data_IF_591580086434
#
_entry.id   IF_591580086434
#
_cell.length_a   1.000
_cell.length_b   1.000
_cell.length_c   1.000
_cell.angle_alpha   90.00
_cell.angle_beta   90.00
_cell.angle_gamma   90.00
#
_symmetry.space_group_name_H-M   'P 1'
#
loop_
_entity.id
_entity.type
_entity.pdbx_description
1 polymer ?
#
# COMPACT_ATOMS: atom_id res chain seq x y z
N UNK A 1 -0.33 -0.64 -12.96
CA UNK A 1 0.62 -0.21 -11.38
C UNK A 1 0.22 -1.73 -10.67
N UNK A 2 1.75 -2.00 -10.66
CA UNK A 2 1.17 -3.25 -9.67
C UNK A 2 2.09 -3.04 -8.00
N UNK A 3 1.03 -3.32 -6.77
CA UNK A 3 0.97 -3.06 -6.05
C UNK A 3 1.71 -4.30 -4.92
N UNK A 4 2.62 -4.17 -4.57
CA UNK A 4 3.06 -5.22 -3.76
C UNK A 4 3.50 -4.91 -2.09
N UNK A 5 3.49 -5.94 -1.36
CA UNK A 5 3.75 -6.03 -0.12
C UNK A 5 4.92 -4.67 0.41
N UNK A 6 6.29 -4.37 -0.51
CA UNK A 6 7.52 -3.56 -0.45
C UNK A 6 7.12 -2.73 -1.15
N UNK A 7 6.03 -2.48 -1.93
CA UNK A 7 5.68 -1.09 -2.73
C UNK A 7 5.56 0.32 -1.85
N UNK A 8 6.81 1.23 -2.19
CA UNK A 8 6.50 2.58 -1.67
C UNK A 8 5.57 3.33 -2.20
N UNK A 9 4.17 3.87 -1.51
CA UNK A 9 3.19 4.60 -2.00
C UNK A 9 3.52 5.38 -2.35
N UNK A 10 4.73 6.12 -2.10
CA UNK A 10 4.64 7.94 -3.06
C UNK A 10 5.43 7.65 -4.55
N UNK A 11 6.14 6.81 -4.77
CA UNK A 11 6.85 6.50 -5.91
C UNK A 11 5.98 5.86 -7.11
N UNK A 12 4.90 4.95 -6.28
CA UNK A 12 4.07 4.21 -7.17
C UNK A 12 2.66 5.85 -7.86
N UNK A 13 2.57 6.29 -6.34
CA UNK A 13 1.89 7.26 -6.90
C UNK A 13 2.05 8.42 -7.99
N UNK A 14 3.33 8.45 -7.94
CA UNK A 14 3.98 9.95 -8.59
C UNK A 14 3.93 9.06 -10.24
N UNK A 15 4.54 8.32 -10.55
CA UNK A 15 4.35 7.71 -11.57
C UNK A 15 2.94 7.11 -12.36
N UNK A 16 1.94 6.98 -10.59
CA UNK A 16 0.89 6.32 -11.86
C UNK A 16 -0.19 7.96 -11.86
N UNK A 17 0.20 9.34 -11.29
CA UNK A 17 -0.72 9.73 -11.47
C UNK A 17 -0.10 11.12 -13.02
N UNK A 18 1.24 10.99 -13.02
CA UNK A 18 1.89 11.25 -14.35
C UNK A 18 1.31 10.48 -15.64
N UNK A 19 1.01 9.32 -15.52
CA UNK A 19 0.67 8.36 -16.23
C UNK A 19 -0.68 8.99 -16.21
N UNK A 20 -1.36 8.68 -15.50
CA UNK A 20 -3.24 9.53 -15.74
C UNK A 20 -2.93 10.82 -16.06
N UNK A 21 -2.43 11.59 -16.05
CA UNK A 21 -2.56 12.40 -16.60
C UNK A 21 -2.04 12.27 -17.84
N UNK A 22 -1.15 11.83 -18.28
CA UNK A 22 -1.12 12.01 -19.58
C UNK A 22 -1.79 11.22 -20.83
N UNK A 23 -2.41 9.55 -20.16
CA UNK A 23 -2.50 8.76 -20.72
C UNK A 23 -4.41 8.66 -20.29
N UNK A 24 -4.54 9.50 -19.47
CA UNK A 24 -6.20 9.32 -19.12
C UNK A 24 -6.69 8.63 -18.36
N UNK A 25 -5.92 6.96 -18.50
CA UNK A 25 -6.71 6.13 -17.47
C UNK A 25 -5.44 5.31 -17.01
N UNK A 26 -5.48 4.61 -15.83
CA UNK A 26 -4.26 3.57 -14.73
C UNK A 26 -5.33 3.03 -14.80
N UNK A 27 -4.59 1.50 -14.73
CA UNK A 27 -5.06 0.15 -13.76
C UNK A 27 -4.32 0.12 -12.62
N UNK A 28 -4.72 -0.13 -11.31
CA UNK A 28 -3.76 -0.46 -9.90
C UNK A 28 -4.41 -1.85 -9.74
N UNK A 29 -3.43 -2.94 -9.76
CA UNK A 29 -3.42 -4.21 -9.02
C UNK A 29 -2.87 -4.36 -8.10
N UNK A 30 -3.07 -5.12 -7.08
CA UNK A 30 -2.65 -6.09 -5.92
C UNK A 30 -3.48 -7.06 -5.62
N UNK A 31 -2.36 -7.67 -4.81
CA UNK A 31 -2.59 -9.49 -4.43
C UNK A 31 -2.43 -9.06 -2.89
N UNK A 32 -3.16 -10.33 -2.04
CA UNK A 32 -2.86 -10.44 -0.47
C UNK A 32 -2.88 -9.66 -0.32
N UNK A 33 -2.08 -9.57 0.97
CA UNK A 33 -1.43 -8.33 1.68
C UNK A 33 -1.23 -6.77 0.91
N UNK A 34 -1.37 -6.84 -0.09
CA UNK A 34 -1.12 -5.65 -1.07
C UNK A 34 -2.45 -4.82 -1.82
N UNK A 35 -3.66 -5.50 -1.39
CA UNK A 35 -4.47 -5.09 -1.51
C UNK A 35 -5.16 -3.83 -1.09
N UNK A 36 -5.19 -3.52 0.68
CA UNK A 36 -5.41 -2.50 0.99
C UNK A 36 -4.70 -1.15 0.57
N UNK A 37 -3.22 -1.52 0.52
CA UNK A 37 -2.43 -0.60 -0.50
C UNK A 37 -3.12 0.08 -1.87
N UNK A 38 -3.16 -1.07 -2.56
CA UNK A 38 -3.81 -0.87 -4.04
C UNK A 38 -5.06 0.13 -3.71
N UNK A 39 -6.00 0.43 -3.03
CA UNK A 39 -6.79 0.65 -2.93
C UNK A 39 -6.97 1.70 -2.73
N UNK A 40 -5.78 1.89 -1.42
CA UNK A 40 -4.97 3.25 -1.01
C UNK A 40 -4.49 4.26 -2.07
N UNK A 41 -3.33 4.06 -2.64
CA UNK A 41 -3.20 4.40 -4.13
C UNK A 41 -4.51 4.95 -4.76
N UNK A 42 -5.35 4.04 -5.06
CA UNK A 42 -6.44 4.34 -6.11
C UNK A 42 -7.37 5.74 -5.41
N UNK A 43 -7.73 5.92 -4.35
CA UNK A 43 -8.34 6.99 -3.47
C UNK A 43 -7.32 7.88 -3.36
N UNK A 44 -6.16 7.97 -3.35
CA UNK A 44 -4.77 8.91 -3.31
C UNK A 44 -5.31 9.31 -4.69
N UNK A 45 -5.48 9.14 -5.87
CA UNK A 45 -5.60 9.53 -7.10
C UNK A 45 -6.65 10.00 -6.97
N UNK A 46 -8.21 9.65 -6.56
CA UNK A 46 -9.11 10.10 -7.12
C UNK A 46 -9.71 11.60 -6.04
N UNK A 47 -8.42 11.56 -5.16
CA UNK A 47 -8.89 13.29 -4.52
C UNK A 47 -7.97 14.08 -5.02
N UNK A 48 -7.47 14.15 -5.95
CA UNK A 48 -6.98 15.19 -7.19
C UNK A 48 -7.56 15.36 -8.25
N UNK A 49 -8.17 14.07 -8.59
CA UNK A 49 -8.76 13.80 -10.29
C UNK A 49 -10.32 13.46 -10.19
N UNK A 50 -10.73 13.64 -10.54
CA UNK A 50 -12.46 12.91 -10.95
C UNK A 50 -12.02 11.83 -11.67
N UNK A 51 -12.59 10.44 -11.80
CA UNK A 51 -12.38 9.24 -12.60
C UNK A 51 -13.22 8.66 -12.25
N UNK A 52 -13.82 7.96 -13.25
CA UNK A 52 -14.95 6.88 -13.80
C UNK A 52 -14.02 5.81 -12.99
N UNK A 53 -14.69 4.54 -12.55
CA UNK A 53 -13.62 3.82 -11.64
C UNK A 53 -14.78 2.33 -11.92
N UNK A 54 -13.64 0.82 -12.24
CA UNK A 54 -14.06 0.16 -12.63
C UNK A 54 -13.47 -1.01 -11.70
N UNK A 55 -14.03 -1.56 -10.43
CA UNK A 55 -13.10 -2.17 -9.80
C UNK A 55 -13.74 -4.05 -9.90
N UNK A 56 -12.27 -4.69 -10.14
CA UNK A 56 -12.73 -6.56 -10.43
C UNK A 56 -11.95 -7.11 -9.55
N UNK A 57 -12.59 -8.42 -8.61
CA UNK A 57 -11.80 -9.17 -8.13
C UNK A 57 -11.74 -10.49 -8.67
N UNK A 58 -10.88 -11.28 -8.67
CA UNK A 58 -10.10 -12.03 -8.92
C UNK A 58 -9.46 -13.08 -7.77
N UNK A 59 -9.66 -14.31 -8.18
CA UNK A 59 -8.24 -15.29 -7.09
C UNK A 59 -7.23 -16.16 -8.10
N UNK A 60 -6.14 -16.11 -7.69
CA UNK A 60 -4.81 -16.68 -8.30
C UNK A 60 -4.68 -18.01 -7.50
N UNK A 61 -4.82 -18.99 -8.28
CA UNK A 61 -4.28 -20.43 -7.17
C UNK A 61 -3.08 -20.48 -7.78
N UNK A 62 -2.25 -20.99 -6.34
CA UNK A 62 -0.96 -21.52 -5.69
C UNK A 62 -0.89 -22.71 -6.06
N UNK A 63 -0.24 -23.28 -6.42
CA UNK A 63 0.32 -24.45 -5.56
C UNK A 63 1.75 -24.61 -5.54
N UNK A 64 1.91 -25.24 -3.54
CA UNK A 64 3.18 -24.75 -3.20
C UNK A 64 3.74 -26.96 -3.16
N UNK A 65 4.63 -26.57 -3.08
CA UNK A 65 5.03 -28.31 -2.91
C UNK A 65 6.00 -28.39 -2.07
N UNK A 66 5.92 -28.89 -0.82
CA UNK A 66 6.91 -28.80 0.32
C UNK A 66 7.24 -30.32 0.85
N UNK A 67 8.77 -30.32 0.83
CA UNK A 67 9.26 -31.69 0.76
C UNK A 67 9.39 -31.68 2.25
N UNK A 68 9.16 -33.66 3.08
CA UNK A 68 9.18 -33.51 4.17
C UNK A 68 10.52 -33.61 4.54
N UNK A 69 10.38 -33.51 6.10
CA UNK A 69 11.78 -33.20 6.76
C UNK A 69 12.37 -34.90 7.26
N UNK A 70 11.54 -35.67 7.14
CA UNK A 70 11.56 -37.14 7.37
C UNK A 70 11.67 -38.23 6.27
N UNK A 71 12.57 -38.69 5.36
CA UNK A 71 12.60 -39.58 4.74
C UNK A 71 11.14 -40.83 4.18
N UNK A 72 10.41 -40.64 5.61
CA UNK A 72 9.62 -41.63 5.99
C UNK A 72 8.17 -41.31 5.67
N UNK A 73 8.63 -39.84 4.89
CA UNK A 73 6.58 -39.21 4.88
C UNK A 73 7.04 -38.93 3.68
N UNK A 74 5.58 -38.51 2.73
CA UNK A 74 5.21 -38.02 1.53
C UNK A 74 5.35 -36.41 1.47
N UNK A 75 5.45 -36.12 0.22
CA UNK A 75 5.52 -34.68 -0.31
C UNK A 75 4.13 -34.48 -0.32
N UNK A 76 4.17 -32.66 0.65
CA UNK A 76 2.78 -32.49 0.62
C UNK A 76 2.75 -31.55 -0.53
N UNK A 77 1.43 -31.27 -1.32
CA UNK A 77 1.15 -29.77 -1.92
C UNK A 77 -0.34 -29.25 -1.63
N UNK A 78 0.16 -28.03 -1.47
CA UNK A 78 -0.81 -26.92 -0.43
C UNK A 78 -1.18 -26.15 -1.83
N UNK A 79 -2.31 -26.05 -2.04
CA UNK A 79 -3.43 -25.46 -3.12
C UNK A 79 -3.54 -24.65 -1.87
N UNK A 80 -3.08 -22.86 -2.37
CA UNK A 80 -4.22 -22.05 -2.02
C UNK A 80 -4.70 -20.91 -3.22
N UNK A 81 -5.88 -20.53 -3.10
CA UNK A 81 -6.44 -19.03 -3.45
C UNK A 81 -5.57 -18.11 -3.14
N UNK A 82 -4.84 -17.07 -3.52
CA UNK A 82 -4.34 -15.47 -3.76
C UNK A 82 -5.42 -14.61 -4.34
N UNK A 83 -6.59 -14.05 -3.09
CA UNK A 83 -7.22 -12.82 -3.81
C UNK A 83 -6.32 -11.74 -4.45
N UNK A 84 -6.73 -11.53 -5.74
CA UNK A 84 -6.42 -10.22 -6.55
C UNK A 84 -7.20 -8.87 -6.81
N UNK A 85 -7.13 -7.98 -6.60
CA UNK A 85 -7.71 -6.68 -6.96
C UNK A 85 -7.31 -6.27 -8.43
N UNK A 86 -7.88 -5.47 -8.88
CA UNK A 86 -8.06 -4.45 -9.99
C UNK A 86 -8.63 -3.34 -10.32
N UNK A 87 -8.43 -2.15 -10.06
CA UNK A 87 -9.25 -1.58 -10.04
C UNK A 87 -8.63 -0.47 -11.33
N UNK A 88 -9.38 -0.14 -12.09
CA UNK A 88 -9.31 0.78 -13.31
C UNK A 88 -9.84 2.50 -13.06
N UNK A 89 -8.91 3.14 -13.39
CA UNK A 89 -9.30 4.76 -13.08
C UNK A 89 -9.69 5.41 -14.55
N UNK A 90 -10.30 6.30 -14.81
CA UNK A 90 -10.22 6.48 -16.07
C UNK A 90 -10.81 8.08 -16.35
N UNK A 91 -10.45 9.02 -16.84
CA UNK A 91 -11.07 10.55 -17.00
C UNK A 91 -12.51 9.94 -18.27
N UNK A 92 -11.86 9.51 -19.17
CA UNK A 92 -13.13 8.80 -20.38
C UNK A 92 -14.41 8.04 -19.41
N UNK A 93 -15.57 8.25 -19.95
CA UNK A 93 -16.69 7.70 -19.06
C UNK A 93 -16.41 6.28 -19.32
N UNK A 94 -17.06 5.49 -18.55
CA UNK A 94 -16.64 3.99 -18.60
C UNK A 94 -18.35 3.44 -18.69
N UNK A 95 -18.31 1.70 -19.11
CA UNK A 95 -19.86 1.52 -18.98
C UNK A 95 -20.60 1.53 -17.66
N UNK A 96 -21.88 2.58 -17.33
CA UNK A 96 -21.91 2.18 -16.49
C UNK A 96 -22.92 1.21 -15.88
N UNK A 97 -22.85 0.35 -16.66
CA UNK A 97 -23.45 -1.21 -16.42
C UNK A 97 -22.97 -2.18 -16.32
N UNK A 98 -21.95 -1.84 -16.19
CA UNK A 98 -20.43 -2.95 -16.04
C UNK A 98 -20.54 -3.16 -14.37
N UNK A 99 -20.50 -4.37 -13.97
CA UNK A 99 -20.33 -4.60 -12.11
C UNK A 99 -18.88 -4.11 -11.79
N UNK A 100 -19.01 -3.23 -10.39
CA UNK A 100 -18.46 -2.71 -9.98
C UNK A 100 -18.01 -1.35 -10.81
N UNK A 101 -18.37 -0.70 -11.37
CA UNK A 101 -18.58 0.71 -11.94
C UNK A 101 -18.96 1.44 -10.68
N UNK A 102 -18.09 2.30 -10.82
CA UNK A 102 -18.45 4.10 -9.78
C UNK A 102 -17.97 5.29 -10.18
N UNK A 103 -19.14 5.94 -10.01
CA UNK A 103 -19.17 7.08 -10.84
C UNK A 103 -18.03 8.70 -10.31
N UNK A 104 -17.82 9.33 -11.17
CA UNK A 104 -16.62 10.24 -10.44
C UNK A 104 -17.13 11.28 -9.46
N UNK A 105 -16.77 11.54 -8.42
CA UNK A 105 -17.27 12.17 -6.89
C UNK A 105 -17.94 11.52 -6.32
N UNK A 106 -18.36 10.52 -6.32
CA UNK A 106 -18.76 9.50 -5.40
C UNK A 106 -17.40 9.34 -4.09
N UNK A 107 -17.56 10.17 -3.77
CA UNK A 107 -16.34 10.02 -2.34
C UNK A 107 -17.80 10.16 -1.26
N UNK A 108 -17.63 9.01 -0.98
CA UNK A 108 -19.01 8.22 0.20
C UNK A 108 -18.58 9.08 1.72
N UNK A 109 -19.32 10.24 2.00
CA UNK A 109 -19.36 11.21 2.47
C UNK A 109 -19.02 11.02 4.01
N UNK A 110 -19.03 9.78 3.84
CA UNK A 110 -19.67 8.95 5.62
C UNK A 110 -17.74 8.79 6.01
N UNK A 111 -16.58 8.47 4.93
CA UNK A 111 -15.80 8.50 5.58
C UNK A 111 -15.06 9.96 5.98
N UNK A 112 -15.46 11.20 5.51
CA UNK A 112 -14.95 12.42 6.31
C UNK A 112 -15.22 12.60 7.13
N UNK A 113 -16.55 12.45 8.05
CA UNK A 113 -16.70 12.28 9.58
C UNK A 113 -16.01 11.71 10.32
N UNK A 114 -15.36 10.75 10.28
CA UNK A 114 -14.27 10.00 11.18
C UNK A 114 -13.06 10.70 11.25
N UNK A 115 -12.63 11.30 9.83
CA UNK A 115 -11.33 11.40 9.97
C UNK A 115 -11.50 12.98 10.57
N UNK A 116 -12.37 14.43 10.80
CA UNK A 116 -12.26 15.29 11.29
C UNK A 116 -12.79 14.81 12.77
N UNK A 117 -12.72 13.90 13.21
CA UNK A 117 -13.48 13.70 14.94
C UNK A 117 -11.81 13.35 15.52
N UNK A 118 -11.06 12.71 14.47
CA UNK A 118 -9.80 12.47 14.96
C UNK A 118 -8.12 13.93 15.39
N UNK A 119 -8.48 14.72 14.19
CA UNK A 119 -8.04 16.06 14.45
C UNK A 119 -8.61 17.52 15.11
N UNK A 120 -9.20 17.05 15.77
CA UNK A 120 -10.57 18.02 16.48
C UNK A 120 -9.81 18.38 17.89
N UNK A 121 -8.95 17.45 18.41
CA UNK A 121 -8.52 17.60 19.72
C UNK A 121 -6.99 17.74 19.87
N UNK A 122 -6.56 18.82 18.72
CA UNK A 122 -5.15 18.46 18.94
C UNK A 122 -4.48 20.09 18.77
N UNK A 123 -5.48 21.01 19.44
CA UNK A 123 -5.57 22.44 19.54
C UNK A 123 -4.74 22.57 20.94
N UNK A 124 -3.91 22.44 20.99
CA UNK A 124 -3.26 22.45 22.64
C UNK A 124 -1.81 23.01 22.50
N UNK A 125 -1.54 24.71 22.72
CA UNK A 125 -0.41 24.85 23.48
C UNK A 125 0.85 24.26 22.89
N UNK A 126 1.51 25.46 22.33
CA UNK A 126 3.00 25.33 21.78
C UNK A 126 3.51 26.82 21.48
N UNK A 127 3.53 27.86 22.83
CA UNK A 127 4.20 28.89 23.07
C UNK A 127 5.46 28.46 23.56
N UNK A 128 6.79 27.83 22.95
CA UNK A 128 8.06 28.48 23.40
C UNK A 128 8.99 28.58 22.82
N UNK A 129 9.51 29.65 22.47
CA UNK A 129 11.07 29.83 22.05
C UNK A 129 11.92 29.78 23.54
N UNK A 130 12.73 28.85 22.89
CA UNK A 130 14.40 29.16 23.36
C UNK A 130 15.15 28.54 22.75
N UNK A 131 16.62 29.10 22.34
CA UNK A 131 17.52 28.50 21.74
C UNK A 131 18.21 28.19 22.68
N UNK A 132 18.89 26.74 22.33
CA UNK A 132 19.83 26.35 23.09
C UNK A 132 21.06 27.02 22.75
N UNK A 133 22.04 27.61 23.23
CA UNK A 133 23.80 27.51 22.59
C UNK A 133 24.71 26.30 23.16
N UNK A 134 25.76 26.10 22.79
CA UNK A 134 26.23 25.29 23.31
C UNK A 134 27.25 25.50 24.16
N UNK A 135 27.59 24.12 24.61
CA UNK A 135 28.92 23.52 25.16
C UNK A 135 28.94 23.12 27.03
N UNK A 136 29.66 22.16 26.87
CA UNK A 136 30.35 21.58 28.53
C UNK A 136 30.37 19.81 28.16
N UNK A 137 31.59 19.38 28.05
CA UNK A 137 31.89 17.84 27.94
C UNK A 137 31.52 17.42 28.99
N UNK A 138 31.28 16.25 28.97
CA UNK A 138 31.81 15.01 30.18
C UNK A 138 31.65 13.67 29.46
N UNK A 139 33.02 12.89 29.49
CA UNK A 139 32.74 11.27 29.34
C UNK A 139 32.02 10.48 30.00
N UNK A 140 31.37 9.39 29.40
CA UNK A 140 31.63 8.56 29.56
C UNK A 140 30.70 6.85 29.03
N UNK A 141 32.11 6.89 28.63
CA UNK A 141 32.04 5.00 28.43
C UNK A 141 30.61 4.03 27.45
N UNK A 142 31.97 3.06 26.77
CA UNK A 142 30.68 2.53 25.57
C UNK A 142 29.93 1.13 26.21
N UNK A 143 28.60 0.65 25.86
CA UNK A 143 28.86 -1.07 25.48
C UNK A 143 28.33 -1.03 24.31
N UNK A 144 29.34 -2.22 23.43
CA UNK A 144 28.70 -2.13 22.47
C UNK A 144 28.61 -3.56 22.23
N UNK A 145 27.15 -3.87 21.69
CA UNK A 145 25.83 -5.00 21.51
C UNK A 145 26.34 -5.75 20.40
N UNK A 146 27.03 -6.40 20.06
CA UNK A 146 26.89 -7.35 18.98
C UNK A 146 26.21 -8.17 18.73
N UNK A 147 25.06 -7.91 17.47
CA UNK A 147 24.36 -8.90 16.98
C UNK A 147 24.74 -9.37 15.26
N UNK A 148 26.00 -10.33 15.19
CA UNK A 148 25.65 -11.21 14.18
C UNK A 148 24.79 -12.19 13.59
N UNK A 149 24.13 -11.96 12.91
CA UNK A 149 23.37 -12.76 11.95
C UNK A 149 23.11 -12.95 10.88
N UNK A 150 24.34 -14.01 10.32
CA UNK A 150 24.34 -13.88 8.40
C UNK A 150 22.80 -14.49 7.93
N UNK A 151 22.50 -13.54 7.34
CA UNK A 151 21.43 -14.62 5.71
C UNK A 151 22.03 -14.05 4.52
N UNK A 152 22.24 -15.54 4.08
CA UNK A 152 22.94 -15.49 2.53
C UNK A 152 21.88 -16.09 1.88
N UNK A 153 21.89 -15.00 0.75
CA UNK A 153 20.80 -15.25 -0.42
C UNK A 153 21.12 -16.54 -0.65
N UNK A 154 20.59 -17.64 -1.21
CA UNK A 154 20.60 -18.58 -2.30
C UNK A 154 20.43 -17.48 -3.97
N UNK A 155 21.24 -17.69 -4.68
CA UNK A 155 21.34 -17.18 -6.18
C UNK A 155 20.83 -18.26 -6.84
N UNK A 156 19.52 -18.04 -7.87
CA UNK A 156 18.97 -18.46 -9.24
C UNK A 156 18.39 -16.91 -9.70
#
# INVERSE_FOLDING_TARGET
MQVHGGSKIRNLLDVALKGFVDQGAVVWTGSGAAISKTISCAEILKRKHKAHQITKISYRKYEEFWEPLLEELDDLVVIRDEPIIHILLSKEPLNTQELGYQAPGEIDSSFKVAYEKHNSKSAGNKNRNKPYTSNSEQKSQSFKSQRQGQHKRPQT
#
